data_IF_793580703839
#
_entry.id   IF_793580703839
#
_cell.length_a   1.000
_cell.length_b   1.000
_cell.length_c   1.000
_cell.angle_alpha   90.00
_cell.angle_beta   90.00
_cell.angle_gamma   90.00
#
_symmetry.space_group_name_H-M   'P 1'
#
loop_
_entity.id
_entity.type
_entity.pdbx_description
1 polymer ?
#
# COMPACT_ATOMS: atom_id res chain seq x y z
N UNK A 1 -12.67 -11.13 21.73
CA UNK A 1 -11.38 -10.74 21.38
C UNK A 1 -11.11 -9.15 21.23
N UNK A 2 -9.80 -8.58 21.83
CA UNK A 2 -9.75 -7.39 21.57
C UNK A 2 -8.37 -6.90 20.54
N UNK A 3 -8.52 -6.38 19.57
CA UNK A 3 -7.93 -6.53 18.74
C UNK A 3 -7.36 -4.84 18.84
N UNK A 4 -6.18 -4.44 18.70
CA UNK A 4 -5.12 -3.35 18.65
C UNK A 4 -4.61 -2.45 17.38
N UNK A 5 -5.24 -1.97 16.35
CA UNK A 5 -4.14 -1.98 15.13
C UNK A 5 -3.77 -0.79 14.85
N UNK A 6 -2.47 -1.02 14.66
CA UNK A 6 -1.06 0.23 14.73
C UNK A 6 -0.87 0.60 13.20
N UNK A 7 -1.41 0.53 12.41
CA UNK A 7 -1.16 0.79 10.79
C UNK A 7 -0.02 1.87 10.68
N UNK A 8 1.09 2.24 9.99
CA UNK A 8 1.47 3.11 9.57
C UNK A 8 0.58 4.60 8.96
N UNK A 9 0.56 5.72 9.52
CA UNK A 9 -0.34 6.90 8.89
C UNK A 9 0.28 7.19 7.56
N UNK A 10 1.60 6.89 6.99
CA UNK A 10 2.10 7.21 5.79
C UNK A 10 1.64 6.80 4.71
N UNK A 11 0.49 7.70 3.57
CA UNK A 11 -0.18 7.00 2.75
C UNK A 11 -1.45 6.26 3.04
N UNK A 12 -2.26 5.84 1.64
CA UNK A 12 -3.42 4.96 2.37
C UNK A 12 -3.62 3.95 2.14
N UNK A 13 -2.17 2.84 2.13
CA UNK A 13 -1.77 1.61 1.59
C UNK A 13 -1.90 0.95 2.85
N UNK A 14 -1.41 1.35 3.91
CA UNK A 14 -0.85 0.28 5.49
C UNK A 14 -2.37 0.47 6.33
N UNK A 15 -3.30 1.57 6.46
CA UNK A 15 -4.55 1.54 6.76
C UNK A 15 -5.03 0.46 5.94
N UNK A 16 -5.39 0.58 5.07
CA UNK A 16 -5.96 0.48 3.39
C UNK A 16 -5.87 -1.75 3.59
N UNK A 17 -5.13 -1.76 4.03
CA UNK A 17 -4.51 -3.49 4.25
C UNK A 17 -5.09 -3.53 5.68
N UNK A 18 -5.31 -3.41 6.58
CA UNK A 18 -5.51 -3.71 8.09
C UNK A 18 -7.17 -3.43 8.05
N UNK A 19 -7.58 -2.31 7.50
CA UNK A 19 -9.31 -2.51 7.66
C UNK A 19 -9.85 -3.55 6.87
N UNK A 20 -9.87 -4.32 6.32
CA UNK A 20 -10.53 -6.03 5.60
C UNK A 20 -10.25 -6.26 6.92
N UNK A 21 -9.13 -6.67 7.44
CA UNK A 21 -8.75 -7.91 8.05
C UNK A 21 -9.92 -7.27 9.63
N UNK A 22 -9.75 -6.26 10.03
CA UNK A 22 -10.45 -5.32 11.15
C UNK A 22 -11.68 -5.65 10.86
N UNK A 23 -12.40 -5.54 9.96
CA UNK A 23 -14.13 -5.88 9.44
C UNK A 23 -14.09 -7.04 9.80
N UNK A 24 -13.35 -8.48 9.17
CA UNK A 24 -13.57 -9.72 8.96
C UNK A 24 -13.52 -10.18 10.85
N UNK A 25 -12.82 -9.71 11.71
CA UNK A 25 -12.40 -9.95 13.14
C UNK A 25 -14.01 -9.00 13.87
N UNK A 26 -14.48 -7.85 12.92
CA UNK A 26 -15.63 -7.96 13.68
C UNK A 26 -16.74 -8.08 13.37
N UNK A 27 -16.81 -8.69 12.31
CA UNK A 27 -17.81 -9.71 11.68
C UNK A 27 -17.84 -11.24 12.90
N UNK A 28 -16.81 -11.54 13.53
CA UNK A 28 -16.73 -12.49 14.27
C UNK A 28 -17.12 -12.02 16.02
N UNK A 29 -17.17 -10.76 15.88
CA UNK A 29 -17.65 -9.90 17.32
C UNK A 29 -16.54 -9.25 18.10
N UNK A 30 -15.29 -9.51 17.62
CA UNK A 30 -13.83 -8.46 18.16
C UNK A 30 -14.51 -6.88 18.19
N UNK A 31 -13.59 -6.40 19.06
CA UNK A 31 -13.79 -4.90 19.60
C UNK A 31 -12.43 -5.03 19.04
N UNK A 32 -12.23 -3.92 18.01
CA UNK A 32 -11.59 -3.17 17.43
C UNK A 32 -10.80 -1.80 17.77
N UNK A 33 -9.68 -0.89 17.55
CA UNK A 33 -9.58 -0.26 17.65
C UNK A 33 -8.15 0.22 16.72
N UNK A 34 -8.33 1.47 16.52
CA UNK A 34 -7.17 1.95 15.26
C UNK A 34 -6.11 2.68 16.03
N UNK A 35 -5.05 2.92 16.06
CA UNK A 35 -3.88 3.81 16.50
C UNK A 35 -3.15 4.19 15.06
N UNK A 36 -3.07 5.35 14.38
CA UNK A 36 -2.30 5.92 13.49
C UNK A 36 -2.22 7.61 13.54
N UNK A 37 -1.53 7.87 12.37
CA UNK A 37 -1.28 8.99 12.25
C UNK A 37 -1.35 9.94 10.60
N UNK A 38 -1.04 11.03 10.61
CA UNK A 38 -1.05 11.87 9.27
C UNK A 38 -2.36 11.17 8.36
N UNK A 39 -2.43 10.85 7.13
CA UNK A 39 -3.05 10.08 6.45
C UNK A 39 -3.81 9.35 7.00
N UNK A 40 -3.29 8.38 7.86
CA UNK A 40 -4.10 7.48 8.14
C UNK A 40 -5.30 7.70 9.01
N UNK A 41 -5.61 8.83 9.19
CA UNK A 41 -6.31 9.74 10.47
C UNK A 41 -7.59 9.86 9.82
N UNK A 42 -7.65 10.67 8.67
CA UNK A 42 -8.82 10.36 8.13
C UNK A 42 -9.48 10.03 7.32
N UNK A 43 -8.71 8.88 6.90
CA UNK A 43 -9.14 7.44 6.36
C UNK A 43 -10.13 6.43 6.98
N UNK A 44 -9.30 6.40 8.72
CA UNK A 44 -10.23 5.58 9.91
C UNK A 44 -11.48 6.42 10.23
N UNK A 45 -11.36 8.08 9.92
CA UNK A 45 -12.60 8.44 10.61
C UNK A 45 -13.33 8.64 9.67
N UNK A 46 -13.20 8.67 7.80
CA UNK A 46 -14.21 8.05 7.40
C UNK A 46 -14.82 6.33 7.77
N UNK A 47 -14.36 5.69 7.52
CA UNK A 47 -15.18 3.98 8.00
C UNK A 47 -15.38 4.62 9.54
N UNK A 48 -15.45 5.50 10.12
CA UNK A 48 -16.22 5.29 11.66
C UNK A 48 -15.88 4.25 12.30
N UNK A 49 -14.64 4.25 12.89
CA UNK A 49 -14.06 3.08 13.46
C UNK A 49 -13.14 4.14 14.90
N UNK A 50 -13.23 3.04 15.95
CA UNK A 50 -12.32 3.86 17.07
C UNK A 50 -10.99 3.92 16.72
N UNK A 51 -10.43 5.47 16.98
CA UNK A 51 -9.24 5.55 16.97
C UNK A 51 -8.63 6.63 18.31
N UNK A 52 -7.41 5.97 18.17
CA UNK A 52 -6.27 6.85 18.99
C UNK A 52 -5.39 7.25 17.85
N UNK A 53 -5.36 8.80 17.91
CA UNK A 53 -4.39 9.56 16.99
C UNK A 53 -3.10 9.72 17.73
N UNK A 54 -1.73 8.57 17.28
CA UNK A 54 -0.69 8.54 17.76
C UNK A 54 0.04 10.04 17.21
N UNK A 55 1.23 10.44 17.96
CA UNK A 55 2.45 11.57 17.42
C UNK A 55 2.28 11.56 15.98
N UNK A 56 2.67 12.18 15.16
CA UNK A 56 3.25 11.80 13.79
C UNK A 56 4.36 11.38 13.63
N UNK A 57 4.57 10.71 12.70
CA UNK A 57 6.23 10.76 12.19
C UNK A 57 5.89 10.61 10.29
N UNK A 58 7.48 11.05 9.73
CA UNK A 58 7.54 11.44 8.64
C UNK A 58 8.46 11.77 7.94
N UNK A 59 8.76 11.79 6.73
CA UNK A 59 9.52 12.09 5.44
C UNK A 59 9.40 13.17 5.22
N UNK A 60 10.47 14.17 4.77
CA UNK A 60 10.30 15.32 4.30
C UNK A 60 10.39 14.93 2.65
N UNK A 61 9.84 15.87 1.93
CA UNK A 61 8.97 15.52 0.91
C UNK A 61 9.62 16.95 0.11
N UNK A 62 9.71 16.65 -1.15
CA UNK A 62 10.62 18.34 -2.22
C UNK A 62 9.22 18.43 -2.50
N UNK A 63 9.35 20.05 -3.17
CA UNK A 63 8.25 20.36 -4.16
C UNK A 63 7.83 19.48 -5.24
N UNK A 64 8.54 18.95 -6.16
CA UNK A 64 8.09 17.54 -7.12
C UNK A 64 7.92 16.33 -6.51
N UNK A 65 7.61 16.07 -5.17
CA UNK A 65 6.91 15.34 -5.19
C UNK A 65 8.22 13.61 -4.50
N UNK A 66 9.37 14.24 -4.53
CA UNK A 66 10.15 13.26 -4.64
C UNK A 66 10.49 13.36 -2.62
N UNK A 67 11.30 11.77 -2.34
CA UNK A 67 11.55 11.85 -1.04
C UNK A 67 12.72 12.36 -0.46
N UNK A 68 12.82 13.47 0.23
CA UNK A 68 14.20 14.28 0.36
C UNK A 68 15.02 13.23 1.74
N UNK A 69 15.71 12.72 1.06
CA UNK A 69 16.49 11.63 2.49
C UNK A 69 16.99 12.76 2.97
N UNK A 70 17.99 13.24 2.38
CA UNK A 70 19.10 14.83 3.05
C UNK A 70 18.20 15.38 4.32
N UNK A 71 17.17 15.84 3.78
CA UNK A 71 16.33 16.56 4.87
C UNK A 71 15.29 15.97 5.96
N UNK A 72 15.12 14.64 5.33
CA UNK A 72 15.03 13.90 6.43
C UNK A 72 15.69 12.93 7.39
N UNK A 73 16.68 13.13 7.37
CA UNK A 73 18.45 12.87 8.20
C UNK A 73 18.57 13.81 8.65
N UNK A 74 18.18 15.37 8.53
CA UNK A 74 19.06 16.36 9.11
C UNK A 74 17.86 16.59 10.06
N UNK A 75 16.66 16.88 9.52
CA UNK A 75 15.51 17.51 10.22
C UNK A 75 14.24 16.43 10.66
N UNK A 76 14.07 16.06 11.93
CA UNK A 76 14.98 16.75 13.22
C UNK A 76 16.36 16.15 13.39
N UNK A 77 17.01 15.29 12.55
CA UNK A 77 17.90 14.70 12.65
C UNK A 77 17.96 13.26 13.96
N UNK A 78 19.13 12.53 13.61
CA UNK A 78 19.12 11.46 14.80
C UNK A 78 18.73 11.31 15.92
N UNK A 79 19.34 12.21 16.57
CA UNK A 79 18.49 12.74 17.97
C UNK A 79 17.36 12.61 18.15
N UNK A 80 16.50 13.68 17.15
CA UNK A 80 15.14 13.94 17.73
C UNK A 80 14.28 12.69 16.69
N UNK A 81 15.01 12.29 15.93
CA UNK A 81 14.41 10.67 15.45
C UNK A 81 13.84 9.73 16.11
N UNK A 82 14.71 9.77 17.12
CA UNK A 82 15.01 8.56 18.17
C UNK A 82 13.80 9.28 19.42
N UNK A 83 13.82 10.48 20.18
CA UNK A 83 13.21 11.25 20.71
C UNK A 83 11.51 11.38 20.21
N UNK A 84 11.38 11.79 18.79
CA UNK A 84 9.81 10.95 18.24
C UNK A 84 9.53 10.29 18.69
N UNK A 85 10.44 8.96 17.82
CA UNK A 85 10.42 7.42 18.30
C UNK A 85 9.52 7.23 19.62
N UNK A 86 10.57 7.28 20.69
CA UNK A 86 10.01 7.44 22.49
C UNK A 86 8.66 8.23 22.59
N UNK A 87 8.33 9.11 22.51
CA UNK A 87 7.07 9.54 22.63
C UNK A 87 6.08 9.24 21.72
N UNK A 88 6.11 8.48 20.41
CA UNK A 88 5.22 7.41 20.22
C UNK A 88 5.01 6.20 20.49
N UNK A 89 5.94 5.90 21.16
CA UNK A 89 6.36 4.61 22.05
C UNK A 89 5.19 4.61 22.98
N UNK A 90 5.64 6.24 24.29
CA UNK A 90 5.27 6.53 25.11
C UNK A 90 3.29 6.04 24.88
N UNK A 91 2.91 7.41 23.73
CA UNK A 91 2.00 6.95 23.26
C UNK A 91 1.25 5.60 22.94
N UNK A 92 1.68 4.74 22.73
CA UNK A 92 1.10 3.70 22.72
C UNK A 92 1.10 2.68 23.58
N UNK A 93 2.28 2.92 24.27
CA UNK A 93 1.80 2.22 26.10
C UNK A 93 0.82 2.62 26.60
N UNK A 94 0.26 3.76 26.72
CA UNK A 94 -1.17 4.43 27.37
C UNK A 94 -1.76 4.01 26.32
N UNK A 95 -1.74 3.89 25.39
CA UNK A 95 -3.26 3.74 24.40
C UNK A 95 -3.60 2.00 24.90
N UNK A 96 -2.92 0.88 24.29
CA UNK A 96 -2.03 -0.16 24.33
C UNK A 96 -2.82 -0.62 26.18
N UNK A 97 -2.18 0.23 26.77
CA UNK A 97 -2.81 -0.32 28.45
C UNK A 97 -4.10 -0.14 28.99
N UNK A 98 -4.64 1.25 28.33
CA UNK A 98 -6.39 2.01 28.49
C UNK A 98 -7.02 1.25 28.05
N UNK A 99 -6.79 0.24 26.22
CA UNK A 99 -7.81 -0.98 25.97
C UNK A 99 -7.84 -1.94 25.89
N UNK A 100 -6.58 -2.60 26.92
CA UNK A 100 -6.50 -4.13 26.94
C UNK A 100 -6.70 -4.86 25.99
N UNK A 101 -5.89 -4.74 24.97
CA UNK A 101 -6.04 -5.77 24.07
C UNK A 101 -5.29 -7.74 24.37
N UNK A 102 -6.31 -8.50 23.88
CA UNK A 102 -5.59 -9.30 23.74
C UNK A 102 -4.69 -9.51 22.59
N UNK A 103 -4.59 -8.81 21.40
CA UNK A 103 -3.64 -8.73 20.68
C UNK A 103 -3.14 -7.42 20.15
N UNK A 104 -1.94 -7.11 19.56
CA UNK A 104 -1.56 -5.86 19.01
C UNK A 104 -1.27 -6.11 17.43
N UNK A 105 -1.48 -5.37 16.39
CA UNK A 105 -1.63 -6.19 14.72
C UNK A 105 -1.43 -4.38 14.48
N UNK A 106 0.42 -4.64 14.62
CA UNK A 106 0.96 -3.51 13.72
C UNK A 106 1.51 -3.82 12.24
N UNK A 107 1.48 -2.78 11.45
CA UNK A 107 1.88 -2.65 10.11
C UNK A 107 2.94 -1.84 9.69
N UNK A 108 4.19 -2.10 9.71
CA UNK A 108 5.40 -1.43 9.90
C UNK A 108 5.50 -0.34 11.27
N UNK A 109 5.41 -0.09 11.86
CA UNK A 109 5.05 0.49 13.09
C UNK A 109 6.42 0.01 13.86
N UNK A 110 7.30 0.10 14.54
CA UNK A 110 8.50 -0.27 15.65
C UNK A 110 7.60 0.56 16.68
N UNK A 111 7.24 1.66 17.33
CA UNK A 111 6.49 1.87 17.92
C UNK A 111 5.42 1.09 18.71
N UNK A 112 4.31 0.81 18.05
CA UNK A 112 3.73 -0.21 18.58
C UNK A 112 3.95 -1.54 18.86
N UNK A 113 5.18 -2.47 18.53
CA UNK A 113 5.52 -3.36 18.79
C UNK A 113 6.19 -3.04 19.95
N UNK A 114 7.35 -2.57 19.78
CA UNK A 114 8.15 -2.22 21.56
C UNK A 114 6.99 -1.54 22.45
N UNK A 115 5.98 -0.98 22.46
CA UNK A 115 4.89 -0.82 23.57
C UNK A 115 4.31 -2.03 23.34
N UNK A 116 4.39 -2.79 22.83
CA UNK A 116 3.25 -4.26 22.87
C UNK A 116 4.23 -5.08 23.46
N UNK A 117 5.34 -5.24 23.38
CA UNK A 117 6.36 -6.12 23.57
C UNK A 117 6.49 -5.58 25.20
N UNK A 118 7.20 -4.28 25.69
CA UNK A 118 6.91 -3.89 27.12
C UNK A 118 5.82 -4.23 28.04
N UNK A 119 4.71 -4.33 27.27
CA UNK A 119 3.08 -4.49 28.04
C UNK A 119 3.00 -5.98 28.34
N UNK A 120 4.08 -6.85 27.33
CA UNK A 120 3.91 -8.40 27.43
C UNK A 120 2.74 -8.89 26.82
N UNK A 121 2.17 -7.80 25.82
CA UNK A 121 1.14 -8.17 24.85
C UNK A 121 1.44 -8.81 23.52
N UNK A 122 0.79 -10.14 22.91
CA UNK A 122 0.85 -10.98 21.93
C UNK A 122 0.91 -9.76 21.18
N UNK A 123 1.39 -10.37 19.54
CA UNK A 123 1.99 -9.23 18.82
C UNK A 123 2.24 -9.71 17.03
N UNK A 124 1.20 -9.10 16.16
CA UNK A 124 1.63 -9.34 14.80
C UNK A 124 2.45 -8.28 14.25
N UNK A 125 3.31 -8.21 13.21
CA UNK A 125 3.82 -7.56 12.54
C UNK A 125 3.25 -7.87 10.96
N UNK A 126 2.48 -7.12 10.83
CA UNK A 126 2.42 -6.45 8.83
C UNK A 126 3.70 -5.92 8.23
N UNK A 127 4.22 -6.90 7.07
CA UNK A 127 4.98 -5.46 6.62
C UNK A 127 5.06 -6.40 4.96
N UNK A 128 5.33 -5.12 4.33
CA UNK A 128 5.76 -5.22 1.84
C UNK A 128 7.03 -5.10 2.23
N UNK A 129 7.71 -4.73 2.76
CA UNK A 129 9.50 -5.04 3.00
C UNK A 129 9.98 -5.40 4.16
N UNK A 130 10.98 -6.28 4.34
CA UNK A 130 11.80 -6.37 5.10
C UNK A 130 13.59 -5.59 5.14
N UNK A 131 14.17 -5.34 4.08
CA UNK A 131 14.63 -4.52 3.72
C UNK A 131 14.53 -2.94 3.07
N UNK A 132 14.31 -1.73 3.74
CA UNK A 132 14.39 -0.69 3.73
C UNK A 132 15.71 -0.35 2.49
N UNK A 133 16.22 0.03 1.55
CA UNK A 133 17.02 0.27 0.67
C UNK A 133 17.15 2.11 0.33
N UNK A 134 18.43 2.36 1.38
CA UNK A 134 18.23 4.23 1.45
C UNK A 134 19.38 4.30 0.21
N UNK A 135 18.55 5.22 -1.13
CA UNK A 135 19.37 5.68 -1.61
C UNK A 135 20.50 6.66 -0.88
N UNK A 136 21.88 6.09 -1.76
CA UNK A 136 22.96 6.97 -1.22
C UNK A 136 24.17 7.53 -2.21
N UNK A 137 24.55 8.37 -2.12
CA UNK A 137 25.21 9.26 -2.91
C UNK A 137 26.91 8.81 -2.81
N UNK A 138 27.90 8.33 -4.02
CA UNK A 138 29.03 7.49 -3.97
C UNK A 138 30.15 7.87 -2.76
N UNK A 139 29.85 8.67 -1.89
CA UNK A 139 30.72 9.52 -1.29
C UNK A 139 30.45 8.99 0.22
N UNK A 140 31.75 7.63 0.86
CA UNK A 140 31.69 7.56 2.22
C UNK A 140 30.29 6.13 2.23
N UNK A 141 30.48 5.21 1.30
CA UNK A 141 29.39 4.34 1.20
C UNK A 141 29.89 3.24 2.28
N UNK A 142 31.22 2.89 2.91
CA UNK A 142 31.60 2.02 3.77
C UNK A 142 30.88 2.43 4.84
N UNK A 143 31.10 3.44 5.13
CA UNK A 143 30.38 3.78 6.71
C UNK A 143 28.86 3.69 6.43
N UNK A 144 28.36 4.30 6.00
CA UNK A 144 26.91 4.45 5.55
C UNK A 144 26.17 2.96 5.25
N UNK A 145 27.01 1.89 4.76
CA UNK A 145 26.52 0.83 4.55
C UNK A 145 26.71 -0.06 6.20
N UNK A 146 27.44 0.76 6.87
CA UNK A 146 27.64 0.11 8.45
C UNK A 146 26.52 0.41 8.82
N UNK A 147 26.20 1.77 8.97
CA UNK A 147 25.05 2.66 9.76
C UNK A 147 23.84 2.20 9.47
N UNK A 148 23.52 1.62 7.91
CA UNK A 148 22.17 0.83 7.69
C UNK A 148 21.86 0.22 7.78
N UNK A 149 23.22 -0.92 7.97
CA UNK A 149 23.35 -2.32 8.49
C UNK A 149 22.97 -2.56 10.08
N UNK A 150 23.08 -1.23 10.88
CA UNK A 150 22.69 -1.33 12.80
C UNK A 150 21.50 -1.21 12.82
N UNK A 151 21.04 -0.05 11.64
CA UNK A 151 19.39 0.67 12.16
C UNK A 151 18.49 -0.92 11.54
N UNK A 152 19.08 -1.36 10.39
CA UNK A 152 18.64 -2.46 9.52
C UNK A 152 18.17 -3.49 10.65
N UNK A 153 19.31 -3.53 10.89
CA UNK A 153 19.46 -4.96 12.15
C UNK A 153 18.59 -4.61 13.54
N UNK A 154 18.70 -3.48 14.11
CA UNK A 154 17.89 -2.73 15.17
C UNK A 154 16.13 -3.31 14.54
N UNK A 155 15.58 -2.64 13.58
CA UNK A 155 14.35 -2.43 13.00
C UNK A 155 13.73 -3.57 12.67
N UNK A 156 14.88 -4.96 12.29
CA UNK A 156 14.48 -5.84 12.12
C UNK A 156 14.27 -6.88 13.33
N UNK A 157 14.66 -6.45 14.28
CA UNK A 157 14.37 -7.66 15.55
C UNK A 157 13.52 -6.60 16.13
N UNK A 158 12.51 -5.54 16.10
CA UNK A 158 11.75 -5.00 16.50
C UNK A 158 10.68 -5.50 15.63
N UNK A 159 10.69 -5.26 14.42
CA UNK A 159 9.57 -6.16 13.64
C UNK A 159 9.63 -7.87 13.69
N UNK A 160 10.50 -8.69 13.97
CA UNK A 160 10.38 -10.03 14.78
C UNK A 160 10.68 -10.12 15.69
N UNK A 161 10.17 -9.08 16.53
CA UNK A 161 10.52 -9.00 18.22
C UNK A 161 8.76 -10.04 18.71
N UNK A 162 7.81 -10.15 17.62
CA UNK A 162 6.59 -10.46 17.34
C UNK A 162 6.21 -11.99 17.54
N UNK A 163 5.34 -12.54 17.31
CA UNK A 163 5.03 -14.07 17.33
C UNK A 163 4.72 -14.30 15.88
N UNK A 164 4.48 -13.85 14.97
CA UNK A 164 4.41 -13.91 13.48
C UNK A 164 5.07 -11.94 12.85
N UNK A 165 5.59 -12.18 11.43
CA UNK A 165 5.71 -11.28 10.67
C UNK A 165 5.00 -11.97 9.66
N UNK A 166 3.76 -11.39 9.29
CA UNK A 166 2.96 -11.50 7.82
C UNK A 166 3.27 -10.40 6.47
N UNK A 167 3.56 -11.29 5.41
CA UNK A 167 3.66 -10.40 4.35
C UNK A 167 2.84 -10.75 3.23
N UNK A 168 1.77 -9.30 2.80
CA UNK A 168 0.63 -9.94 2.34
C UNK A 168 0.65 -9.70 1.06
N UNK A 169 1.55 -10.99 0.62
CA UNK A 169 2.47 -10.86 -1.09
C UNK A 169 2.08 -12.65 -1.15
N UNK A 170 2.19 -12.76 -2.65
CA UNK A 170 2.37 -14.26 -3.38
C UNK A 170 3.76 -14.77 -3.32
N UNK A 171 3.62 -16.14 -3.00
CA UNK A 171 4.93 -16.88 -3.22
C UNK A 171 5.35 -16.97 -4.20
N UNK A 172 6.64 -17.23 -4.28
CA UNK A 172 7.46 -17.30 -5.63
C UNK A 172 6.55 -17.90 -6.48
N UNK A 173 6.61 -17.93 -7.81
CA UNK A 173 7.20 -16.86 -8.50
C UNK A 173 6.16 -15.35 -8.51
N UNK A 174 5.28 -15.16 -8.50
CA UNK A 174 4.48 -14.23 -8.20
C UNK A 174 4.67 -13.09 -7.22
N UNK A 175 5.56 -13.26 -6.29
CA UNK A 175 5.98 -12.24 -5.36
C UNK A 175 6.67 -11.03 -5.90
N UNK A 176 5.72 -10.06 -5.68
CA UNK A 176 5.60 -8.59 -6.01
C UNK A 176 7.05 -7.70 -5.42
N UNK A 177 6.43 -7.55 -3.95
CA UNK A 177 8.05 -7.41 -2.90
C UNK A 177 9.44 -7.67 -2.95
N UNK A 178 9.60 -9.22 -3.75
CA UNK A 178 10.89 -9.76 -4.09
C UNK A 178 12.09 -9.32 -3.91
N UNK A 179 12.40 -7.76 -4.29
CA UNK A 179 13.83 -7.12 -4.18
C UNK A 179 13.39 -6.22 -3.04
N UNK A 180 12.63 -6.12 -2.13
CA UNK A 180 12.83 -5.98 -0.86
C UNK A 180 12.23 -6.55 0.38
N UNK A 181 12.51 -8.30 -0.12
CA UNK A 181 12.95 -9.35 1.39
C UNK A 181 13.78 -9.60 2.05
N UNK A 182 14.84 -9.80 1.42
CA UNK A 182 15.93 -10.00 1.89
C UNK A 182 16.15 -10.46 3.26
N UNK A 183 15.28 -11.59 3.63
CA UNK A 183 15.00 -12.08 4.84
C UNK A 183 15.74 -12.53 5.13
N UNK A 184 16.71 -12.44 6.55
CA UNK A 184 17.85 -13.22 7.38
C UNK A 184 17.12 -14.13 7.76
N UNK A 185 18.67 -15.48 7.68
CA UNK A 185 18.12 -16.73 7.98
C UNK A 185 17.32 -17.06 9.23
N UNK A 186 18.08 -16.11 10.45
CA UNK A 186 17.47 -16.02 11.70
C UNK A 186 16.07 -16.07 11.85
N UNK A 187 15.55 -15.16 10.68
CA UNK A 187 14.12 -14.73 11.40
C UNK A 187 13.07 -15.78 10.15
N UNK A 188 13.90 -16.27 9.08
CA UNK A 188 12.91 -17.02 8.14
C UNK A 188 11.41 -18.32 8.72
N UNK A 189 11.49 -18.70 9.61
CA UNK A 189 10.46 -19.16 10.64
C UNK A 189 9.33 -18.50 11.16
N UNK A 190 9.70 -16.78 11.52
CA UNK A 190 8.52 -16.01 11.73
C UNK A 190 8.19 -15.30 10.50
N UNK A 191 8.37 -15.32 9.43
CA UNK A 191 8.36 -14.31 8.20
C UNK A 191 7.03 -15.26 7.59
N UNK A 192 6.32 -15.25 7.27
CA UNK A 192 5.06 -15.56 5.95
C UNK A 192 4.45 -15.15 4.92
N UNK A 193 4.34 -15.55 4.09
CA UNK A 193 4.23 -15.01 2.84
C UNK A 193 2.53 -15.53 2.69
N UNK A 194 1.49 -14.32 3.10
CA UNK A 194 0.21 -15.22 3.12
C UNK A 194 -1.02 -15.02 2.18
N UNK A 195 -0.18 -14.28 1.31
CA UNK A 195 -1.16 -13.99 -0.06
C UNK A 195 -1.68 -12.26 0.29
N UNK A 196 -2.08 -11.80 -1.10
CA UNK A 196 -2.95 -10.61 -0.97
C UNK A 196 -4.09 -10.47 0.11
N UNK A 197 -3.82 -8.88 0.85
CA UNK A 197 -5.20 -8.96 1.61
C UNK A 197 -6.00 -8.09 0.71
N UNK A 198 -7.15 -8.74 0.12
CA UNK A 198 -8.15 -8.17 -0.67
C UNK A 198 -9.11 -7.75 -0.04
N UNK A 199 -9.71 -6.45 -0.28
CA UNK A 199 -11.29 -6.31 0.40
C UNK A 199 -12.25 -7.13 0.07
N UNK A 200 -12.32 -6.99 -1.17
CA UNK A 200 -13.58 -7.87 -2.14
C UNK A 200 -12.32 -8.14 -3.19
N UNK A 201 -13.17 -9.38 -3.43
CA UNK A 201 -12.32 -10.58 -4.25
C UNK A 201 -12.98 -10.43 -5.61
N UNK A 202 -12.20 -10.58 -6.64
CA UNK A 202 -13.05 -10.03 -8.38
C UNK A 202 -14.76 -11.32 -8.09
N UNK A 203 -14.73 -12.22 -7.88
CA UNK A 203 -15.04 -13.39 -7.94
C UNK A 203 -16.71 -13.06 -7.45
N UNK A 204 -16.47 -12.38 -6.09
CA UNK A 204 -17.98 -11.77 -5.16
C UNK A 204 -18.19 -10.28 -5.65
N UNK A 205 -17.59 -9.74 -6.66
CA UNK A 205 -18.78 -8.85 -7.64
C UNK A 205 -19.15 -9.09 -8.80
N UNK A 206 -20.04 -8.28 -9.50
CA UNK A 206 -21.16 -8.27 -10.51
C UNK A 206 -20.00 -8.46 -11.82
N UNK A 207 -20.36 -9.64 -13.17
CA UNK A 207 -20.12 -9.00 -13.92
C UNK A 207 -19.43 -7.39 -14.42
N UNK A 208 -18.28 -7.78 -15.35
CA UNK A 208 -17.65 -6.15 -16.33
C UNK A 208 -19.18 -5.51 -16.28
N UNK A 209 -19.44 -6.41 -17.49
CA UNK A 209 -20.99 -5.56 -18.51
C UNK A 209 -21.72 -5.19 -17.22
N UNK A 210 -22.13 -5.46 -16.32
CA UNK A 210 -23.18 -5.24 -15.25
C UNK A 210 -22.40 -3.78 -14.22
N UNK A 211 -21.34 -4.17 -14.10
CA UNK A 211 -20.96 -2.79 -13.44
C UNK A 211 -20.71 -1.70 -14.56
N UNK A 212 -20.05 -1.91 -15.30
CA UNK A 212 -20.04 -0.74 -16.45
C UNK A 212 -21.09 -0.18 -16.41
N UNK A 213 -22.68 -0.48 -16.31
CA UNK A 213 -23.70 0.37 -16.92
C UNK A 213 -24.06 0.27 -15.53
N UNK A 214 -23.97 0.18 -14.31
CA UNK A 214 -23.91 0.64 -13.06
C UNK A 214 -23.54 1.94 -12.47
N UNK A 215 -22.15 1.80 -13.02
CA UNK A 215 -21.02 3.07 -13.13
C UNK A 215 -21.35 3.98 -14.05
N UNK A 216 -22.42 3.93 -15.40
CA UNK A 216 -22.27 4.54 -16.64
C UNK A 216 -21.15 4.98 -17.18
N UNK A 217 -20.31 3.76 -17.48
CA UNK A 217 -19.48 3.94 -18.30
C UNK A 217 -19.48 2.67 -19.47
N UNK A 218 -19.03 3.50 -20.28
CA UNK A 218 -19.48 2.78 -21.94
C UNK A 218 -18.79 1.26 -22.36
N UNK A 219 -19.60 0.35 -22.96
CA UNK A 219 -19.31 -1.10 -23.28
C UNK A 219 -18.41 -0.97 -24.29
N UNK A 220 -17.72 0.10 -25.17
CA UNK A 220 -17.57 -0.37 -26.41
C UNK A 220 -16.05 0.62 -26.77
N UNK A 221 -15.85 1.20 -25.75
CA UNK A 221 -14.19 1.70 -25.84
C UNK A 221 -13.78 1.35 -24.68
N UNK A 222 -12.37 1.67 -24.17
CA UNK A 222 -11.47 1.54 -23.42
C UNK A 222 -11.84 1.81 -22.03
N UNK A 223 -11.66 1.38 -20.66
CA UNK A 223 -11.67 1.98 -19.68
C UNK A 223 -10.30 1.91 -19.27
N UNK A 224 -10.13 3.30 -18.72
CA UNK A 224 -8.74 3.38 -17.79
C UNK A 224 -8.72 3.83 -16.68
N UNK A 225 -8.44 3.26 -15.50
CA UNK A 225 -8.68 3.85 -14.12
C UNK A 225 -7.56 4.14 -13.46
N UNK A 226 -7.36 5.17 -12.93
CA UNK A 226 -6.09 6.05 -12.53
C UNK A 226 -6.41 6.09 -10.98
N UNK A 227 -6.48 5.02 -10.04
CA UNK A 227 -6.23 5.11 -8.81
C UNK A 227 -5.10 5.83 -8.00
N UNK A 228 -5.31 7.03 -7.60
CA UNK A 228 -4.13 7.52 -7.21
C UNK A 228 -3.61 7.67 -5.32
N UNK A 229 -3.09 6.95 -4.81
CA UNK A 229 -2.69 6.73 -3.50
C UNK A 229 -1.31 7.32 -3.21
N UNK A 230 -0.98 7.21 -2.01
CA UNK A 230 0.61 7.74 -1.72
C UNK A 230 0.47 9.21 -0.72
N UNK A 231 1.40 9.69 0.01
CA UNK A 231 1.62 10.75 0.74
C UNK A 231 0.97 12.34 -0.05
N UNK A 232 0.73 13.33 0.68
CA UNK A 232 -0.30 14.09 0.24
C UNK A 232 0.46 15.20 -0.85
N UNK A 233 1.59 15.25 0.37
CA UNK A 233 2.64 15.96 -0.72
C UNK A 233 3.32 15.32 -2.55
N UNK A 234 3.34 13.75 -2.05
CA UNK A 234 3.91 13.27 -3.17
C UNK A 234 2.81 12.94 -4.47
N UNK A 235 1.59 12.73 -3.73
CA UNK A 235 0.62 12.39 -4.63
C UNK A 235 0.21 13.62 -5.52
N UNK A 236 -0.13 14.44 -5.04
CA UNK A 236 -0.50 15.91 -5.59
C UNK A 236 0.39 16.42 -6.78
N UNK A 237 1.97 16.32 -6.92
CA UNK A 237 2.30 16.57 -7.90
C UNK A 237 2.30 15.74 -8.94
N UNK A 238 2.42 14.67 -8.88
CA UNK A 238 1.87 13.10 -9.95
C UNK A 238 0.55 13.48 -10.20
N UNK A 239 -0.76 14.06 -9.02
CA UNK A 239 -2.05 14.22 -10.24
C UNK A 239 -1.93 15.36 -10.61
N UNK A 240 -0.78 16.56 -10.31
CA UNK A 240 -1.18 17.71 -11.76
C UNK A 240 -0.74 17.36 -12.55
N UNK A 241 0.65 16.43 -12.73
CA UNK A 241 0.60 16.57 -14.11
C UNK A 241 -0.35 15.02 -15.11
N UNK A 242 -0.27 14.25 -14.31
CA UNK A 242 -1.17 12.98 -14.74
C UNK A 242 -2.50 13.32 -15.49
N UNK A 243 -3.41 14.66 -14.31
CA UNK A 243 -4.43 14.83 -15.06
C UNK A 243 -4.56 16.01 -16.64
N UNK A 244 -3.30 16.73 -16.56
CA UNK A 244 -3.01 17.61 -17.56
C UNK A 244 -2.63 16.78 -18.74
N UNK A 245 -2.40 15.78 -18.56
CA UNK A 245 -2.12 14.29 -19.86
C UNK A 245 -3.44 13.99 -20.03
N UNK A 246 -4.13 13.49 -19.03
CA UNK A 246 -5.23 12.74 -19.17
C UNK A 246 -6.68 13.47 -19.73
N UNK A 247 -6.14 14.69 -19.40
CA UNK A 247 -7.38 16.00 -20.15
C UNK A 247 -7.33 16.23 -21.61
N UNK A 248 -5.90 15.50 -22.10
CA UNK A 248 -5.75 15.52 -23.91
C UNK A 248 -5.98 14.35 -24.55
N UNK A 249 -6.06 13.15 -23.31
CA UNK A 249 -6.40 11.97 -24.30
C UNK A 249 -7.56 11.80 -25.19
N UNK A 250 -7.52 11.21 -25.97
CA UNK A 250 -8.54 10.56 -27.38
C UNK A 250 -10.34 10.40 -26.69
N UNK A 251 -11.11 10.28 -27.14
CA UNK A 251 -12.16 10.30 -27.31
C UNK A 251 -12.61 8.49 -27.02
N UNK A 252 -11.33 8.09 -27.89
CA UNK A 252 -11.55 6.62 -28.11
C UNK A 252 -11.80 5.86 -26.47
N UNK A 253 -11.18 6.87 -25.68
CA UNK A 253 -10.90 6.18 -24.50
C UNK A 253 -12.09 6.83 -23.35
N UNK A 254 -12.48 6.17 -22.34
CA UNK A 254 -13.00 6.14 -21.14
C UNK A 254 -12.04 6.27 -19.72
N UNK A 255 -12.02 7.34 -19.50
CA UNK A 255 -11.04 7.91 -18.07
C UNK A 255 -11.88 7.81 -16.67
N UNK A 256 -11.43 7.01 -15.87
CA UNK A 256 -11.46 7.77 -14.56
C UNK A 256 -10.62 8.05 -13.33
N UNK A 257 -10.25 8.87 -12.83
CA UNK A 257 -9.21 8.99 -12.07
C UNK A 257 -9.95 9.62 -10.37
N UNK A 258 -9.14 8.74 -9.69
CA UNK A 258 -9.18 9.03 -8.03
C UNK A 258 -8.05 9.46 -7.39
N UNK A 259 -8.08 10.62 -7.18
CA UNK A 259 -6.94 11.60 -6.37
C UNK A 259 -6.44 11.06 -4.58
N UNK A 260 -7.41 10.28 -4.12
CA UNK A 260 -7.13 9.18 -2.76
C UNK A 260 -7.23 10.25 -1.72
N UNK A 261 -8.39 11.30 -2.03
CA UNK A 261 -8.41 12.35 -0.73
C UNK A 261 -9.39 11.90 0.17
N UNK A 262 -9.28 11.01 1.72
CA UNK A 262 -10.36 9.98 2.24
C UNK A 262 -11.18 11.18 3.34
N UNK A 263 -10.70 12.96 3.08
CA UNK A 263 -11.74 13.69 3.60
C UNK A 263 -12.22 14.41 2.77
N UNK A 264 -12.32 13.99 1.74
CA UNK A 264 -12.64 14.67 0.85
C UNK A 264 -14.15 13.92 -0.08
N UNK A 265 -15.61 14.79 -0.20
CA UNK A 265 -16.65 14.48 -0.96
C UNK A 265 -16.54 13.24 -2.08
N UNK A 266 -17.43 12.68 -2.41
CA UNK A 266 -17.18 11.56 -3.65
C UNK A 266 -17.80 11.90 -5.11
N UNK A 267 -18.58 13.01 -4.95
CA UNK A 267 -19.07 13.61 -6.51
C UNK A 267 -17.83 13.71 -7.57
N UNK A 268 -18.01 13.41 -8.74
CA UNK A 268 -17.09 13.45 -9.52
C UNK A 268 -17.19 14.66 -10.35
N UNK A 269 -16.38 15.21 -10.81
CA UNK A 269 -16.43 16.45 -11.75
C UNK A 269 -16.01 15.34 -13.25
N UNK A 270 -16.67 15.78 -14.35
CA UNK A 270 -16.60 15.56 -15.84
C UNK A 270 -16.00 16.30 -16.44
N UNK A 271 -14.87 16.30 -17.52
CA UNK A 271 -14.77 16.98 -18.16
C UNK A 271 -14.42 16.18 -19.66
N UNK A 272 -15.05 16.07 -20.54
CA UNK A 272 -15.14 15.21 -22.06
C UNK A 272 -15.02 14.00 -21.25
N UNK A 273 -13.89 12.90 -22.16
CA UNK A 273 -14.02 11.64 -21.27
C UNK A 273 -13.28 11.30 -20.05
N UNK A 274 -12.95 12.37 -19.05
CA UNK A 274 -12.24 12.11 -18.05
C UNK A 274 -12.88 12.21 -16.70
N UNK A 275 -13.15 11.19 -16.23
CA UNK A 275 -14.09 11.85 -14.76
C UNK A 275 -13.08 11.84 -13.69
N UNK A 276 -13.42 12.45 -12.94
CA UNK A 276 -12.06 12.80 -11.48
C UNK A 276 -12.63 12.84 -9.99
N UNK A 277 -12.69 12.18 -9.49
CA UNK A 277 -12.80 11.80 -7.96
C UNK A 277 -11.96 12.32 -7.08
N UNK A 278 -11.91 13.26 -6.02
CA UNK A 278 -11.25 13.10 -5.07
C UNK A 278 -10.94 12.07 -4.17
N UNK A 279 -12.50 11.16 -4.20
CA UNK A 279 -12.14 10.17 -3.33
C UNK A 279 -13.30 8.86 -4.40
N UNK A 280 -12.94 8.31 -4.83
CA UNK A 280 -13.96 7.01 -5.43
C UNK A 280 -14.19 6.25 -4.25
N UNK A 281 -15.85 6.20 -4.27
CA UNK A 281 -16.34 5.28 -3.40
C UNK A 281 -16.13 4.10 -3.44
N UNK A 282 -16.49 3.40 -4.99
CA UNK A 282 -16.52 2.30 -5.20
C UNK A 282 -15.50 1.29 -6.03
N UNK A 283 -14.24 1.52 -5.35
CA UNK A 283 -12.85 1.18 -6.10
C UNK A 283 -12.68 0.30 -6.76
N UNK A 284 -13.02 -1.16 -6.34
CA UNK A 284 -13.02 -2.51 -6.22
C UNK A 284 -13.92 -2.35 -7.61
N UNK A 285 -15.36 -1.69 -7.87
CA UNK A 285 -16.22 -1.84 -9.02
C UNK A 285 -15.46 -1.51 -10.31
N UNK A 286 -14.82 -0.32 -9.80
CA UNK A 286 -13.67 0.43 -10.55
C UNK A 286 -13.02 -0.28 -11.40
N UNK A 287 -11.88 -0.90 -10.51
CA UNK A 287 -11.22 -1.80 -10.54
C UNK A 287 -11.52 -2.93 -11.86
N UNK A 288 -12.90 -3.64 -11.18
CA UNK A 288 -13.82 -4.73 -11.82
C UNK A 288 -13.59 -4.07 -13.74
N UNK A 289 -14.25 -3.05 -13.65
CA UNK A 289 -14.89 -2.19 -14.62
C UNK A 289 -13.86 -2.02 -15.53
N UNK A 290 -12.53 -1.38 -15.54
CA UNK A 290 -11.70 -1.01 -16.22
C UNK A 290 -10.69 -2.24 -16.98
N UNK A 291 -10.32 -1.61 -18.07
CA UNK A 291 -9.23 -2.74 -19.27
C UNK A 291 -7.73 -2.35 -18.50
N UNK A 292 -7.42 -0.97 -18.27
CA UNK A 292 -6.15 -0.50 -17.59
C UNK A 292 -5.79 0.21 -16.62
N UNK A 293 -4.73 -0.16 -15.85
CA UNK A 293 -4.59 0.55 -14.11
C UNK A 293 -3.16 1.50 -14.55
N UNK A 294 -3.05 2.84 -14.38
CA UNK A 294 -2.80 3.93 -14.67
C UNK A 294 -2.24 4.20 -12.54
N UNK A 295 -1.04 4.09 -12.18
CA UNK A 295 -0.50 3.91 -11.08
C UNK A 295 0.49 4.17 -10.83
N UNK A 296 0.76 4.43 -9.05
CA UNK A 296 1.93 4.82 -9.06
C UNK A 296 2.12 2.84 -8.52
N UNK A 297 3.86 2.56 -8.02
CA UNK A 297 3.76 1.63 -7.53
C UNK A 297 3.95 1.01 -6.41
N UNK A 298 2.63 1.38 -5.96
CA UNK A 298 2.68 0.89 -4.42
C UNK A 298 2.10 -1.03 -4.39
N UNK A 299 3.20 -1.44 -3.45
CA UNK A 299 2.66 -3.03 -3.39
C UNK A 299 0.85 -3.42 -3.10
N UNK A 300 0.40 -2.78 -2.46
CA UNK A 300 -1.14 -3.23 -2.51
C UNK A 300 -1.78 -3.05 -3.82
N UNK A 301 -1.54 -1.75 -4.34
CA UNK A 301 -1.73 -1.91 -5.92
C UNK A 301 -2.14 -2.93 -6.74
N UNK A 302 -0.69 -2.79 -6.75
CA UNK A 302 -0.26 -4.06 -7.96
C UNK A 302 -0.65 -4.98 -7.79
N UNK A 303 -0.38 -6.15 -6.28
CA UNK A 303 -1.09 -7.16 -5.83
C UNK A 303 -2.55 -7.05 -6.29
N UNK A 304 -3.05 -5.87 -5.97
CA UNK A 304 -4.78 -5.96 -6.32
C UNK A 304 -5.44 -6.37 -7.81
N UNK A 305 -4.41 -5.45 -8.59
CA UNK A 305 -4.27 -5.49 -10.05
C UNK A 305 -4.52 -7.04 -10.74
N UNK A 306 -3.10 -7.20 -9.89
CA UNK A 306 -2.91 -8.68 -10.50
C UNK A 306 -4.40 -9.23 -10.39
N UNK A 307 -4.70 -9.72 -8.67
CA UNK A 307 -6.05 -10.41 -8.46
C UNK A 307 -7.01 -10.37 -9.62
N UNK A 308 -7.56 -8.79 -9.68
CA UNK A 308 -8.74 -8.35 -10.92
C UNK A 308 -8.29 -8.36 -12.62
N UNK A 309 -6.91 -9.15 -12.96
CA UNK A 309 -6.18 -9.47 -14.33
C UNK A 309 -6.33 -8.09 -15.13
N UNK A 310 -5.77 -7.10 -14.55
CA UNK A 310 -5.88 -5.98 -14.78
C UNK A 310 -4.33 -5.56 -15.31
N UNK A 311 -4.29 -5.59 -16.74
CA UNK A 311 -2.75 -4.77 -17.16
C UNK A 311 -2.57 -3.24 -16.56
N UNK A 312 -1.19 -2.97 -16.22
CA UNK A 312 -0.96 -1.99 -15.25
C UNK A 312 -0.11 -0.73 -16.01
N UNK A 313 -0.12 0.55 -16.38
CA UNK A 313 1.15 1.25 -16.18
C UNK A 313 1.39 2.08 -15.05
N UNK A 314 2.65 1.56 -14.68
CA UNK A 314 3.13 2.12 -13.39
C UNK A 314 4.20 3.00 -13.30
N UNK A 315 3.92 4.02 -12.91
CA UNK A 315 5.04 5.86 -12.73
C UNK A 315 5.55 5.29 -11.27
N UNK A 316 6.59 4.80 -11.31
CA UNK A 316 7.40 4.68 -9.43
C UNK A 316 7.67 6.66 -9.27
N UNK A 317 7.46 6.84 -7.90
CA UNK A 317 7.88 8.00 -7.45
C UNK A 317 9.27 8.42 -7.47
N UNK A 318 9.75 9.03 -8.23
CA UNK A 318 11.67 9.21 -7.70
C UNK A 318 12.06 8.80 -6.49
N UNK A 319 13.08 8.13 -6.85
CA UNK A 319 14.04 8.20 -5.48
C UNK A 319 13.15 6.87 -4.32
N UNK A 320 12.02 6.85 -4.92
CA UNK A 320 11.13 5.95 -3.59
C UNK A 320 11.44 4.22 -4.21
N UNK A 321 12.43 3.69 -3.18
CA UNK A 321 13.09 2.61 -3.57
C UNK A 321 12.18 1.13 -3.68
N UNK A 322 11.17 1.31 -2.68
CA UNK A 322 10.24 0.33 -2.44
C UNK A 322 9.58 0.25 -3.87
N UNK A 323 8.79 1.25 -4.30
CA UNK A 323 8.18 1.89 -5.42
C UNK A 323 8.75 1.26 -6.41
N UNK A 324 9.90 1.69 -7.00
CA UNK A 324 11.18 1.53 -7.97
C UNK A 324 11.35 -0.35 -8.03
N UNK A 325 11.49 -0.96 -7.08
CA UNK A 325 11.77 -2.39 -7.00
C UNK A 325 10.85 -3.20 -7.69
N UNK A 326 9.38 -3.07 -6.44
CA UNK A 326 8.04 -3.13 -7.18
C UNK A 326 7.91 -3.28 -8.33
N UNK A 327 7.90 -2.20 -9.04
CA UNK A 327 7.52 -1.74 -10.82
C UNK A 327 8.83 -2.48 -11.49
N UNK A 328 9.94 -2.64 -11.07
CA UNK A 328 10.85 -3.49 -11.51
C UNK A 328 10.22 -5.10 -11.81
N UNK A 329 9.76 -5.48 -10.69
CA UNK A 329 9.85 -6.82 -10.61
C UNK A 329 8.10 -6.70 -11.10
N UNK A 330 7.19 -6.30 -11.28
CA UNK A 330 5.94 -6.03 -11.94
C UNK A 330 6.16 -6.16 -13.33
N UNK A 331 7.00 -5.46 -14.12
CA UNK A 331 7.51 -5.72 -15.25
C UNK A 331 7.86 -7.06 -15.51
N UNK A 332 9.13 -7.43 -14.40
CA UNK A 332 9.62 -8.57 -14.93
C UNK A 332 8.54 -9.82 -15.22
N UNK A 333 7.70 -9.84 -14.29
CA UNK A 333 6.41 -10.46 -14.35
C UNK A 333 5.27 -10.67 -15.30
N UNK A 334 5.94 -9.36 -16.35
CA UNK A 334 5.16 -8.92 -17.42
C UNK A 334 3.67 -8.55 -16.92
N UNK A 335 2.80 -8.48 -15.44
CA UNK A 335 2.07 -7.59 -15.38
C UNK A 335 1.92 -5.86 -15.70
N UNK A 336 3.06 -5.24 -16.10
CA UNK A 336 3.23 -3.80 -15.89
C UNK A 336 4.03 -3.54 -17.13
N UNK A 337 3.77 -2.32 -17.68
CA UNK A 337 4.59 -1.11 -18.20
C UNK A 337 4.73 -0.55 -17.19
N UNK A 338 5.95 0.00 -17.49
CA UNK A 338 6.51 1.22 -16.67
C UNK A 338 7.56 2.46 -17.49
N UNK A 339 6.98 3.64 -16.58
CA UNK A 339 7.33 4.85 -17.07
C UNK A 339 7.41 5.52 -15.95
N UNK A 340 9.18 6.30 -16.14
CA UNK A 340 9.88 7.12 -15.07
C UNK A 340 8.96 8.30 -15.27
N UNK A 341 8.92 8.92 -14.36
CA UNK A 341 7.86 10.35 -14.12
C UNK A 341 8.72 11.33 -14.60
N UNK A 342 9.96 11.49 -15.07
CA UNK A 342 10.42 12.74 -15.91
C UNK A 342 10.16 12.19 -17.37
N UNK A 343 9.78 10.89 -17.38
CA UNK A 343 9.47 10.90 -19.00
C UNK A 343 8.00 10.41 -19.53
N UNK A 344 7.20 10.83 -18.32
CA UNK A 344 5.61 10.99 -18.47
C UNK A 344 5.14 12.02 -19.37
N UNK A 345 4.86 11.64 -20.70
CA UNK A 345 4.17 12.63 -21.91
C UNK A 345 3.00 11.95 -22.33
N UNK A 346 2.04 12.86 -22.91
CA UNK A 346 0.96 12.63 -23.57
C UNK A 346 1.13 11.57 -24.77
N UNK A 347 2.54 11.51 -25.68
CA UNK A 347 2.50 10.55 -26.71
C UNK A 347 3.01 9.09 -26.04
N UNK A 348 3.89 9.35 -24.92
CA UNK A 348 4.52 8.21 -24.64
C UNK A 348 3.28 7.38 -23.50
N UNK A 349 2.40 7.75 -23.13
CA UNK A 349 1.72 8.08 -22.25
C UNK A 349 0.63 6.75 -23.20
N UNK A 350 -0.15 7.52 -24.34
CA UNK A 350 -0.89 6.76 -25.31
C UNK A 350 -0.37 5.50 -26.04
N UNK A 351 1.23 5.53 -26.66
CA UNK A 351 1.83 4.39 -26.70
C UNK A 351 1.99 3.14 -25.87
N UNK A 352 2.39 3.34 -24.70
CA UNK A 352 1.53 2.70 -23.31
C UNK A 352 1.01 2.18 -23.34
N UNK A 353 -0.30 2.55 -23.42
CA UNK A 353 -1.30 2.27 -23.53
C UNK A 353 -1.85 1.14 -24.28
N UNK A 354 -1.75 1.59 -25.34
CA UNK A 354 -2.28 0.79 -26.90
C UNK A 354 -1.26 -0.46 -26.71
N UNK A 355 0.16 -0.48 -26.20
CA UNK A 355 0.85 -1.82 -26.02
C UNK A 355 0.54 -2.56 -24.99
N UNK A 356 0.26 -2.03 -24.28
CA UNK A 356 -0.82 -2.84 -22.62
C UNK A 356 -1.58 -3.38 -23.01
N UNK A 357 -3.05 -3.11 -23.93
CA UNK A 357 -4.19 -3.48 -24.14
C UNK A 357 -4.15 -4.53 -25.47
N UNK A 358 -2.85 -4.94 -25.71
CA UNK A 358 -2.51 -5.74 -26.50
C UNK A 358 -3.01 -6.65 -26.07
N UNK A 359 -3.57 -8.08 -26.95
CA UNK A 359 -3.95 -9.39 -26.81
C UNK A 359 -3.23 -10.93 -26.26
N UNK A 360 -2.29 -10.46 -26.44
CA UNK A 360 -0.85 -11.15 -26.06
C UNK A 360 -0.73 -10.81 -24.64
N UNK A 361 -0.71 -9.58 -24.26
CA UNK A 361 -0.79 -9.17 -22.49
C UNK A 361 -1.88 -9.51 -22.13
N UNK A 362 -2.98 -9.30 -22.29
CA UNK A 362 -4.25 -9.82 -21.53
C UNK A 362 -4.12 -11.38 -21.39
N UNK A 363 -4.18 -12.39 -22.58
CA UNK A 363 -4.13 -13.58 -22.40
C UNK A 363 -3.39 -13.84 -21.14
N UNK A 364 -1.78 -13.00 -20.62
CA UNK A 364 -0.77 -13.50 -19.54
C UNK A 364 -1.27 -13.31 -18.46
N UNK A 365 -2.28 -12.19 -18.43
CA UNK A 365 -2.61 -11.63 -17.49
C UNK A 365 -3.82 -12.67 -16.92
N UNK A 366 -4.69 -13.37 -17.73
CA UNK A 366 -5.89 -14.19 -16.96
C UNK A 366 -5.20 -15.51 -16.57
N UNK A 367 -4.04 -16.26 -17.39
CA UNK A 367 -3.21 -17.31 -16.64
C UNK A 367 -2.55 -16.86 -15.55
N UNK A 368 -1.98 -15.73 -14.91
CA UNK A 368 -1.04 -15.51 -14.03
C UNK A 368 -2.51 -15.42 -13.05
N UNK A 369 -3.30 -14.94 -12.90
CA UNK A 369 -4.87 -14.10 -12.00
C UNK A 369 -5.43 -15.85 -11.66
N UNK A 370 -5.77 -16.91 -12.68
CA UNK A 370 -5.73 -18.56 -12.81
C UNK A 370 -5.00 -18.70 -11.33
N UNK A 371 -3.44 -18.86 -11.46
CA UNK A 371 -3.04 -19.26 -10.55
C UNK A 371 -3.00 -18.21 -9.22
N UNK A 372 -2.72 -17.44 -9.08
CA UNK A 372 -2.60 -16.54 -7.50
C UNK A 372 -4.34 -15.92 -6.96
N UNK A 373 -5.33 -16.12 -7.41
CA UNK A 373 -6.64 -16.28 -6.98
C UNK A 373 -6.75 -17.34 -6.06
N UNK A 374 -5.91 -18.61 -5.70
CA UNK A 374 -5.85 -19.22 -4.70
C UNK A 374 -5.56 -18.75 -3.23
N UNK A 375 -4.76 -17.98 -3.33
CA UNK A 375 -4.10 -17.15 -2.23
C UNK A 375 -5.07 -15.98 -1.63
N UNK A 376 -5.30 -16.55 -0.30
CA UNK A 376 -6.24 -15.60 0.82
C UNK A 376 -5.74 -15.11 1.79
N UNK A 377 -4.85 -14.12 1.62
CA UNK A 377 -4.23 -12.83 2.45
C UNK A 377 -4.91 -12.71 3.73
N UNK A 378 -6.10 -12.32 3.01
CA UNK A 378 -7.28 -11.94 4.35
C UNK A 378 -7.18 -12.87 5.44
N UNK A 379 -7.73 -14.10 4.96
CA UNK A 379 -8.35 -15.06 5.79
C UNK A 379 -7.31 -15.68 6.54
N UNK A 380 -5.61 -15.74 5.88
CA UNK A 380 -4.93 -16.32 6.53
C UNK A 380 -4.23 -15.24 7.75
N UNK A 381 -4.38 -14.03 7.09
CA UNK A 381 -4.09 -13.02 8.45
C UNK A 381 -5.03 -12.85 9.44
N UNK A 382 -6.43 -13.22 9.20
CA UNK A 382 -7.02 -13.11 10.46
C UNK A 382 -7.17 -14.45 10.79
N UNK A 383 -7.25 -15.49 10.65
CA UNK A 383 -6.56 -16.89 11.37
C UNK A 383 -5.35 -17.10 12.10
N UNK A 384 -4.43 -16.32 11.55
CA UNK A 384 -3.17 -16.09 12.47
C UNK A 384 -3.12 -15.30 13.40
N UNK A 385 -3.86 -14.10 13.64
CA UNK A 385 -4.35 -13.18 14.96
C UNK A 385 -4.86 -13.68 16.21
N UNK A 386 -5.94 -14.86 15.31
CA UNK A 386 -6.91 -15.64 16.02
C UNK A 386 -6.29 -16.42 17.30
N UNK A 387 -5.22 -17.52 16.40
CA UNK A 387 -4.94 -18.27 16.77
C UNK A 387 -3.17 -17.28 17.85
N UNK A 388 -2.60 -16.45 17.58
CA UNK A 388 -2.01 -15.90 18.28
C UNK A 388 -2.56 -15.27 19.70
N UNK A 389 -3.88 -14.99 19.59
CA UNK A 389 -4.57 -14.22 20.00
C UNK A 389 -5.26 -15.37 21.72
N UNK A 390 -5.69 -16.65 21.21
CA UNK A 390 -5.73 -17.53 22.25
C UNK A 390 -5.00 -18.56 22.39
N UNK A 391 -3.44 -17.72 22.37
CA UNK A 391 -2.37 -18.76 22.89
C UNK A 391 -1.55 -17.65 24.09
N UNK A 392 -2.03 -16.64 24.07
CA UNK A 392 -1.02 -15.56 24.79
C UNK A 392 -2.27 -15.17 26.05
#
# INVERSE_FOLDING_TARGET
MRVYFAPCGIGLGHVGRCLPIARKLQEQKAKVIFSTYREGIPYIEREKLPLFKAPPIGFQVKPDGTIDFRQTAINPGPFFASFTLMKQVDAEIHAIGSFGPDIVVSDSRASSLLAAKILGKPRVCILNQFQPIIPRRKRFLRLARLADSIALTFIGKVWTSGNAVLIPDFPQPYTVCAGNLNIPKAYRKKVHLIGPILPVRPEKLPDKSEIRKKLNLPSNKPVIFAPISGGVKEKAFFIGILRKILMKFPMDYEIVMSMGYPNADTKPTRRSNLTVYKWVPNRFEHLKACDLVISRAGHGTITQCMCYGKPMILVPTPNHTEQINNAVQAKKLGVAKVIQQENLSLDRLLKTVKQTLEMETLERFERIQAEILKYDGLENAVNTIIEIANKG
#
